data_IF_412109689082
#
_entry.id   IF_412109689082
#
_cell.length_a   1.000
_cell.length_b   1.000
_cell.length_c   1.000
_cell.angle_alpha   90.00
_cell.angle_beta   90.00
_cell.angle_gamma   90.00
#
_symmetry.space_group_name_H-M   'P 1'
#
loop_
_entity.id
_entity.type
_entity.pdbx_description
1 polymer ?
#
# COMPACT_ATOMS: atom_id res chain seq x y z
N UNK A 1 -8.17 1.80 -16.40
CA UNK A 1 -7.20 2.90 -16.56
C UNK A 1 -7.70 3.76 -15.59
N UNK A 2 -6.28 4.91 -15.80
CA UNK A 2 -6.15 5.63 -14.09
C UNK A 2 -7.00 7.11 -14.57
N UNK A 3 -8.05 7.25 -13.56
CA UNK A 3 -8.59 8.67 -13.53
C UNK A 3 -8.34 9.52 -12.96
N UNK A 4 -8.24 10.67 -13.19
CA UNK A 4 -8.08 11.91 -12.49
C UNK A 4 -9.33 12.60 -12.07
N UNK A 5 -8.95 13.55 -11.63
CA UNK A 5 -10.20 14.56 -11.63
C UNK A 5 -10.52 15.54 -12.59
N UNK A 6 -9.38 15.22 -12.91
CA UNK A 6 -10.01 16.41 -14.88
C UNK A 6 -10.45 15.66 -16.03
N UNK A 7 -10.61 13.93 -15.51
CA UNK A 7 -11.08 13.25 -16.40
C UNK A 7 -12.56 12.41 -16.46
N UNK A 8 -13.04 13.34 -15.29
CA UNK A 8 -14.26 12.90 -14.64
C UNK A 8 -14.63 14.82 -14.58
N UNK A 9 -15.98 14.87 -15.01
CA UNK A 9 -17.08 15.88 -14.43
C UNK A 9 -17.28 15.77 -12.87
N UNK A 10 -16.77 17.01 -12.36
CA UNK A 10 -17.09 17.54 -11.18
C UNK A 10 -18.39 18.22 -11.30
N UNK A 11 -19.62 17.99 -10.87
CA UNK A 11 -20.92 19.09 -10.59
C UNK A 11 -20.73 19.69 -9.32
N UNK A 12 -20.78 20.83 -8.79
CA UNK A 12 -21.12 20.93 -7.69
C UNK A 12 -20.35 20.78 -6.35
N UNK A 13 -19.14 21.08 -6.88
CA UNK A 13 -17.96 21.14 -6.17
C UNK A 13 -17.77 22.70 -5.58
N UNK A 14 -17.87 21.92 -3.73
CA UNK A 14 -17.97 23.45 -2.88
C UNK A 14 -16.44 22.91 -2.11
N UNK A 15 -16.24 23.90 -1.10
CA UNK A 15 -15.00 24.22 -0.71
C UNK A 15 -14.92 22.86 0.49
N UNK A 16 -15.27 22.21 0.71
CA UNK A 16 -15.91 21.23 1.71
C UNK A 16 -15.20 20.01 0.91
N UNK A 17 -14.59 19.00 1.62
CA UNK A 17 -13.71 18.01 2.19
C UNK A 17 -15.16 17.25 1.40
N UNK A 18 -15.97 16.78 2.41
CA UNK A 18 -17.01 15.90 1.62
C UNK A 18 -17.54 16.13 0.60
N UNK A 19 -17.81 17.54 0.49
CA UNK A 19 -18.27 17.77 -1.03
C UNK A 19 -17.73 17.48 -2.64
N UNK A 20 -16.29 17.44 -1.96
CA UNK A 20 -15.17 16.90 -3.13
C UNK A 20 -15.06 15.84 -3.35
N UNK A 21 -15.22 14.69 -1.95
CA UNK A 21 -15.27 13.63 -1.91
C UNK A 21 -16.44 13.19 -2.76
N UNK A 22 -17.68 13.17 -2.48
CA UNK A 22 -18.87 12.92 -3.36
C UNK A 22 -19.04 13.42 -4.70
N UNK A 23 -18.62 14.43 -4.68
CA UNK A 23 -18.05 15.13 -6.33
C UNK A 23 -17.29 13.93 -7.19
N UNK A 24 -16.11 13.65 -6.44
CA UNK A 24 -15.29 12.86 -6.76
C UNK A 24 -16.23 11.31 -7.35
N UNK A 25 -16.44 10.51 -6.56
CA UNK A 25 -17.27 9.38 -6.60
C UNK A 25 -19.00 9.46 -7.28
N UNK A 26 -19.37 10.51 -7.30
CA UNK A 26 -20.28 10.90 -8.25
C UNK A 26 -19.93 10.76 -9.53
N UNK A 27 -18.72 11.48 -10.01
CA UNK A 27 -18.75 11.64 -11.48
C UNK A 27 -17.61 10.33 -11.91
N UNK A 28 -17.15 9.23 -11.21
CA UNK A 28 -16.79 8.14 -11.45
C UNK A 28 -17.81 7.02 -11.46
N UNK A 29 -18.75 7.39 -10.82
CA UNK A 29 -20.03 6.60 -11.30
C UNK A 29 -20.58 7.32 -12.75
N UNK A 30 -20.87 8.30 -12.68
CA UNK A 30 -21.20 8.70 -14.21
C UNK A 30 -20.43 8.01 -15.46
N UNK A 31 -18.81 8.23 -15.12
CA UNK A 31 -18.09 7.57 -16.58
C UNK A 31 -18.51 6.48 -16.36
N UNK A 32 -18.52 5.27 -15.66
CA UNK A 32 -19.24 4.11 -15.82
C UNK A 32 -19.93 3.81 -16.00
N UNK A 33 -20.90 4.38 -15.79
CA UNK A 33 -22.76 4.54 -16.31
C UNK A 33 -22.84 4.47 -17.83
N UNK A 34 -22.01 5.73 -18.39
CA UNK A 34 -21.75 6.38 -19.67
C UNK A 34 -21.28 5.04 -20.35
N UNK A 35 -19.99 4.59 -19.81
CA UNK A 35 -19.40 3.56 -21.01
C UNK A 35 -19.99 2.54 -20.63
N UNK A 36 -20.84 2.15 -19.38
CA UNK A 36 -21.82 0.72 -19.75
C UNK A 36 -22.82 1.19 -20.57
N UNK A 37 -23.45 1.59 -20.53
CA UNK A 37 -24.88 2.49 -21.59
C UNK A 37 -23.62 2.17 -23.09
N UNK A 38 -23.08 2.73 -23.44
CA UNK A 38 -22.60 2.58 -24.31
C UNK A 38 -22.49 1.03 -25.35
N UNK A 39 -21.93 0.65 -24.37
CA UNK A 39 -20.71 -0.82 -24.42
C UNK A 39 -22.58 -1.58 -25.05
N UNK A 40 -23.49 -1.61 -23.82
CA UNK A 40 -24.72 -2.28 -24.09
C UNK A 40 -25.42 -1.96 -25.22
N UNK A 41 -25.50 -0.89 -25.87
CA UNK A 41 -25.71 0.03 -26.98
C UNK A 41 -25.16 -0.75 -28.38
N UNK A 42 -24.33 -1.24 -28.16
CA UNK A 42 -22.92 -1.43 -29.25
C UNK A 42 -22.92 -2.85 -29.05
N UNK A 43 -22.95 -3.95 -28.12
CA UNK A 43 -23.27 -5.89 -28.35
C UNK A 43 -23.90 -5.78 -28.29
N UNK A 44 -25.08 -5.11 -27.51
CA UNK A 44 -26.43 -6.11 -27.19
C UNK A 44 -26.25 -6.07 -25.21
N UNK A 45 -27.71 -6.10 -24.60
CA UNK A 45 -27.70 -6.30 -23.16
C UNK A 45 -27.14 -7.91 -22.86
N UNK A 46 -27.24 -8.70 -23.76
CA UNK A 46 -26.95 -10.22 -23.02
C UNK A 46 -25.49 -10.56 -22.99
N UNK A 47 -24.60 -9.58 -24.21
CA UNK A 47 -23.76 -9.59 -23.63
C UNK A 47 -22.85 -9.50 -22.37
N UNK A 48 -21.95 -10.44 -21.57
CA UNK A 48 -21.22 -9.56 -20.18
C UNK A 48 -20.48 -8.95 -20.46
N UNK A 49 -20.20 -7.67 -20.02
CA UNK A 49 -18.91 -6.85 -19.62
C UNK A 49 -18.24 -6.93 -18.60
N UNK A 50 -17.16 -6.42 -18.93
CA UNK A 50 -16.10 -6.56 -17.80
C UNK A 50 -15.87 -4.89 -17.71
N UNK A 51 -15.33 -4.39 -16.55
CA UNK A 51 -14.86 -3.34 -16.09
C UNK A 51 -13.46 -3.33 -15.88
N UNK A 52 -12.94 -2.45 -16.07
CA UNK A 52 -11.07 -2.56 -16.14
C UNK A 52 -10.95 -0.76 -14.79
N UNK A 53 -10.43 -0.67 -14.43
CA UNK A 53 -10.00 -0.16 -13.06
C UNK A 53 -8.84 0.25 -12.44
N UNK A 54 -7.88 1.14 -12.14
CA UNK A 54 -6.54 1.74 -11.18
C UNK A 54 -7.76 2.92 -10.43
N UNK A 55 -8.38 2.50 -9.13
CA UNK A 55 -8.94 3.31 -7.83
C UNK A 55 -8.52 2.77 -6.82
N UNK A 56 -8.96 3.01 -5.97
CA UNK A 56 -8.54 2.66 -4.33
C UNK A 56 -10.18 2.68 -3.87
N UNK A 57 -10.51 1.30 -3.53
CA UNK A 57 -12.30 1.13 -3.43
C UNK A 57 -11.82 1.28 -1.34
N UNK A 58 -12.70 1.95 -0.68
CA UNK A 58 -12.79 2.36 0.38
C UNK A 58 -13.02 0.56 1.04
N UNK A 59 -12.25 0.49 1.89
CA UNK A 59 -12.79 -1.31 2.78
C UNK A 59 -11.85 -2.24 2.46
N UNK A 60 -10.83 -1.56 1.19
CA UNK A 60 -9.31 -2.44 0.72
C UNK A 60 -8.33 -2.25 1.74
N UNK A 61 -7.64 -3.40 1.90
CA UNK A 61 -6.44 -3.19 2.69
C UNK A 61 -4.89 -3.08 1.71
N UNK A 62 -4.38 -2.12 2.47
CA UNK A 62 -2.70 -1.92 1.96
C UNK A 62 -1.97 -3.20 2.37
N UNK A 63 -1.26 -3.43 1.50
CA UNK A 63 -0.27 -4.63 2.04
C UNK A 63 0.70 -3.50 3.07
N UNK A 64 1.52 -4.08 3.94
CA UNK A 64 2.63 -3.17 5.10
C UNK A 64 2.08 -3.23 5.97
N UNK A 65 2.95 -2.89 7.47
CA UNK A 65 2.48 -2.75 8.92
C UNK A 65 1.25 -1.56 9.00
N UNK A 66 0.59 -1.01 8.43
CA UNK A 66 -0.64 -0.83 8.26
C UNK A 66 -1.30 -1.68 8.53
N UNK A 67 -2.21 -1.90 9.77
CA UNK A 67 -3.41 -2.58 10.29
C UNK A 67 -4.40 -2.52 9.23
N UNK A 68 -5.37 -3.39 9.05
CA UNK A 68 -6.65 -2.74 8.46
C UNK A 68 -7.33 -1.40 9.03
N UNK A 69 -7.30 -0.97 8.16
CA UNK A 69 -8.96 0.17 8.17
C UNK A 69 -9.74 -0.37 7.86
N UNK A 70 -10.48 -0.68 9.06
CA UNK A 70 -11.95 -1.87 9.29
C UNK A 70 -13.02 -0.24 9.40
N UNK A 71 -13.32 0.48 8.26
CA UNK A 71 -14.55 1.06 7.65
C UNK A 71 -15.30 0.37 8.66
N UNK A 72 -15.91 0.85 9.53
CA UNK A 72 -16.60 1.06 10.31
C UNK A 72 -17.33 2.38 10.27
N UNK A 73 -18.19 2.75 9.53
CA UNK A 73 -19.47 3.40 9.38
C UNK A 73 -18.43 5.35 9.77
N UNK A 74 -19.00 5.75 8.60
CA UNK A 74 -19.82 7.34 8.57
C UNK A 74 -18.47 8.40 8.73
N UNK A 75 -17.89 8.28 9.26
CA UNK A 75 -16.94 8.57 9.81
C UNK A 75 -15.29 8.24 9.66
N UNK A 76 -15.33 7.35 9.10
CA UNK A 76 -13.76 6.63 8.57
C UNK A 76 -12.70 7.54 7.57
N UNK A 77 -12.75 8.69 8.36
CA UNK A 77 -11.34 8.93 7.92
C UNK A 77 -10.53 9.13 6.53
N UNK A 78 -10.74 10.39 6.39
CA UNK A 78 -9.83 11.18 5.05
C UNK A 78 -8.40 10.84 4.97
N UNK A 79 -7.94 9.91 5.75
CA UNK A 79 -6.67 10.02 6.09
C UNK A 79 -5.95 9.03 5.30
N UNK A 80 -6.24 7.75 4.54
CA UNK A 80 -5.71 7.03 3.82
C UNK A 80 -5.44 7.34 2.51
N UNK A 81 -4.71 8.38 2.20
CA UNK A 81 -3.69 8.59 0.94
C UNK A 81 -2.81 7.46 0.69
N UNK A 82 -3.03 6.80 -0.14
CA UNK A 82 -2.46 6.11 -0.79
C UNK A 82 -1.57 6.96 -2.36
N UNK A 83 -0.76 7.79 -2.68
CA UNK A 83 -0.91 8.95 -3.46
C UNK A 83 -1.87 9.69 -3.33
N UNK A 84 -2.21 10.42 -4.68
CA UNK A 84 -2.97 11.32 -5.43
C UNK A 84 -4.62 11.02 -5.06
N UNK A 85 -4.56 9.62 -4.90
CA UNK A 85 -6.13 9.07 -5.36
C UNK A 85 -6.87 8.90 -4.31
N UNK A 86 -7.97 9.47 -4.17
CA UNK A 86 -9.25 9.75 -3.33
C UNK A 86 -10.07 8.11 -3.12
N UNK A 87 -10.23 7.39 -2.07
CA UNK A 87 -11.19 6.07 -2.02
C UNK A 87 -12.96 6.17 -2.73
N UNK A 88 -12.97 5.58 -3.49
CA UNK A 88 -14.20 5.43 -3.80
C UNK A 88 -15.59 4.08 -3.51
N UNK A 89 -16.13 4.42 -2.95
CA UNK A 89 -17.29 2.93 -2.69
C UNK A 89 -16.92 2.03 -3.97
N UNK A 90 -17.60 0.83 -3.74
CA UNK A 90 -17.21 0.20 -4.90
C UNK A 90 -19.04 0.22 -5.39
N UNK A 91 -19.78 0.60 -4.87
CA UNK A 91 -20.96 1.34 -5.44
C UNK A 91 -20.66 2.36 -6.72
N UNK A 92 -19.57 3.02 -6.85
CA UNK A 92 -19.19 4.00 -8.12
C UNK A 92 -18.88 3.32 -9.38
N UNK A 93 -18.51 2.31 -9.41
CA UNK A 93 -18.75 1.35 -10.38
C UNK A 93 -19.89 0.92 -11.52
N UNK A 94 -21.38 1.35 -10.53
CA UNK A 94 -22.86 1.25 -11.07
C UNK A 94 -23.03 -0.03 -11.19
N UNK A 95 -23.84 -0.47 -12.25
CA UNK A 95 -24.62 -1.60 -12.05
C UNK A 95 -24.68 -2.48 -13.37
N UNK A 96 -24.69 -3.97 -13.44
CA UNK A 96 -24.32 -4.13 -15.35
C UNK A 96 -23.27 -5.22 -15.41
N UNK A 97 -22.32 -4.91 -14.67
CA UNK A 97 -20.81 -5.70 -15.08
C UNK A 97 -20.61 -6.95 -14.24
N UNK A 98 -20.26 -7.55 -15.09
CA UNK A 98 -20.37 -9.17 -14.88
C UNK A 98 -18.72 -9.35 -13.70
N UNK A 99 -17.80 -8.52 -14.13
CA UNK A 99 -16.87 -8.63 -13.40
C UNK A 99 -16.11 -7.46 -13.36
N UNK A 100 -15.44 -6.66 -12.22
CA UNK A 100 -15.02 -5.43 -12.60
C UNK A 100 -13.21 -6.05 -12.04
N UNK A 101 -11.92 -5.68 -13.10
CA UNK A 101 -11.05 -5.95 -12.48
C UNK A 101 -10.13 -4.54 -12.55
N UNK A 102 -9.58 -4.39 -10.66
CA UNK A 102 -9.32 -3.23 -10.66
C UNK A 102 -7.19 -3.57 -9.85
N UNK A 103 -6.97 -2.52 -10.25
CA UNK A 103 -5.64 -2.27 -10.22
C UNK A 103 -5.05 -1.46 -8.85
N UNK A 104 -4.17 -0.81 -8.60
CA UNK A 104 -3.60 -0.33 -7.05
C UNK A 104 -3.40 -0.42 -6.34
N UNK A 105 -3.94 -1.50 -5.92
CA UNK A 105 -4.03 -2.51 -4.22
C UNK A 105 -2.69 -3.30 -4.66
N UNK A 106 -1.81 -3.65 -4.33
CA UNK A 106 -0.96 -4.62 -4.72
C UNK A 106 -1.21 -5.64 -3.79
N UNK A 107 -2.19 -6.20 -3.19
CA UNK A 107 -2.73 -7.05 -2.27
C UNK A 107 -3.77 -7.95 -3.25
N UNK A 108 -3.92 -9.05 -3.22
CA UNK A 108 -4.78 -9.85 -3.62
C UNK A 108 -5.97 -9.69 -2.89
N UNK A 109 -7.41 -9.26 -3.27
CA UNK A 109 -8.50 -9.21 -2.73
C UNK A 109 -9.73 -8.58 -3.18
N UNK A 110 -10.84 -9.30 -2.82
CA UNK A 110 -12.26 -8.56 -3.17
C UNK A 110 -12.47 -6.97 -2.57
N UNK A 111 -12.94 -5.89 -3.57
CA UNK A 111 -13.69 -5.01 -3.15
C UNK A 111 -15.22 -4.65 -3.33
N UNK A 112 -14.81 -4.40 -1.76
CA UNK A 112 -16.58 -4.32 -1.74
C UNK A 112 -17.51 -5.27 -1.17
N UNK A 113 -18.40 -5.38 -0.98
CA UNK A 113 -19.58 -6.70 -0.37
C UNK A 113 -19.79 -7.12 -1.43
N UNK A 114 -20.38 -7.44 -2.70
CA UNK A 114 -20.84 -8.03 -3.45
C UNK A 114 -20.09 -9.01 -4.12
N UNK A 115 -18.47 -8.85 -4.11
CA UNK A 115 -17.90 -10.00 -4.76
C UNK A 115 -17.61 -9.74 -6.26
N UNK A 116 -18.30 -8.45 -7.39
CA UNK A 116 -17.61 -8.39 -8.70
C UNK A 116 -16.65 -7.51 -9.21
N UNK A 117 -15.92 -7.02 -8.01
CA UNK A 117 -14.89 -6.21 -8.15
C UNK A 117 -13.45 -6.90 -7.03
N UNK A 118 -12.53 -7.02 -7.73
CA UNK A 118 -11.48 -7.87 -7.49
C UNK A 118 -10.03 -7.00 -7.75
N UNK A 119 -8.92 -6.89 -6.77
CA UNK A 119 -8.17 -6.56 -7.03
C UNK A 119 -6.91 -8.23 -7.46
N UNK A 120 -6.81 -8.23 -8.46
CA UNK A 120 -5.45 -9.17 -8.94
C UNK A 120 -4.18 -9.35 -7.91
N UNK A 121 -3.83 -7.97 -7.25
CA UNK A 121 -2.96 -7.68 -6.47
C UNK A 121 -1.35 -7.82 -7.54
N UNK A 122 -0.04 -7.49 -6.75
CA UNK A 122 1.18 -7.21 -7.73
C UNK A 122 1.49 -9.30 -8.21
N UNK A 123 2.05 -8.64 -9.59
CA UNK A 123 2.67 -10.55 -9.94
C UNK A 123 3.93 -10.74 -9.30
N UNK A 124 4.69 -9.24 -8.50
CA UNK A 124 5.86 -9.05 -8.51
C UNK A 124 5.56 -9.01 -7.05
N UNK A 125 6.72 -9.15 -5.81
CA UNK A 125 7.44 -8.34 -4.61
C UNK A 125 7.35 -6.91 -5.00
N UNK A 126 7.05 -6.02 -5.20
CA UNK A 126 7.27 -4.43 -5.29
C UNK A 126 8.11 -4.03 -4.14
N UNK A 127 7.34 -4.15 -3.09
CA UNK A 127 8.03 -3.76 -1.56
C UNK A 127 8.16 -4.62 -0.70
N UNK A 128 8.42 -4.19 0.61
CA UNK A 128 8.79 -5.82 2.14
C UNK A 128 7.31 -5.62 2.55
N UNK A 129 6.54 -4.61 2.10
CA UNK A 129 4.95 -5.53 2.79
C UNK A 129 4.53 -6.62 2.11
N UNK A 130 4.54 -6.34 0.91
CA UNK A 130 4.12 -7.97 0.13
C UNK A 130 4.77 -9.31 0.78
N UNK A 131 5.97 -9.34 1.59
CA UNK A 131 6.49 -10.11 1.91
C UNK A 131 5.49 -11.88 2.24
N UNK A 132 4.53 -11.62 2.73
CA UNK A 132 3.54 -12.53 3.28
C UNK A 132 2.00 -12.52 2.26
N UNK A 133 2.49 -11.62 1.43
CA UNK A 133 1.35 -11.81 -0.08
C UNK A 133 1.37 -13.09 -0.67
N UNK A 134 0.58 -13.59 -1.17
CA UNK A 134 0.78 -14.28 -2.61
C UNK A 134 1.08 -13.91 -3.99
N UNK A 135 1.92 -13.76 -4.49
CA UNK A 135 2.22 -12.99 -5.88
C UNK A 135 1.52 -13.74 -6.65
N UNK A 136 1.11 -13.52 -7.67
CA UNK A 136 -0.40 -14.08 -8.55
C UNK A 136 -1.03 -13.38 -9.74
N UNK A 137 -1.39 -14.00 -10.44
CA UNK A 137 -2.28 -13.38 -11.85
C UNK A 137 -3.66 -14.40 -11.67
N UNK A 138 -4.85 -13.42 -11.99
CA UNK A 138 -6.05 -14.57 -11.94
C UNK A 138 -6.64 -14.79 -13.43
N UNK A 139 -6.97 -15.66 -13.39
CA UNK A 139 -7.60 -16.49 -14.79
C UNK A 139 -9.14 -16.00 -14.14
N UNK A 140 -9.99 -15.35 -15.03
CA UNK A 140 -11.33 -15.00 -15.28
C UNK A 140 -12.19 -15.68 -15.66
N UNK A 141 -12.92 -16.30 -15.69
CA UNK A 141 -13.88 -17.50 -16.34
C UNK A 141 -15.33 -17.30 -16.24
N UNK A 142 -15.67 -16.22 -17.00
CA UNK A 142 -17.46 -15.69 -16.76
C UNK A 142 -17.94 -16.80 -18.35
N UNK A 143 -19.45 -17.31 -17.09
CA UNK A 143 -20.14 -17.99 -17.62
C UNK A 143 -21.07 -17.83 -17.11
N UNK A 144 -22.26 -18.55 -17.93
CA UNK A 144 -23.70 -18.36 -17.82
C UNK A 144 -24.12 -18.43 -16.53
N UNK A 145 -23.53 -19.19 -15.64
CA UNK A 145 -23.99 -20.06 -14.39
C UNK A 145 -23.04 -18.64 -13.19
N UNK A 146 -21.79 -17.82 -13.70
CA UNK A 146 -21.27 -16.90 -12.66
C UNK A 146 -20.12 -16.62 -13.01
N UNK A 147 -19.24 -16.25 -12.31
CA UNK A 147 -17.81 -15.50 -12.07
C UNK A 147 -16.79 -16.75 -11.34
N UNK A 148 -16.18 -17.27 -12.13
CA UNK A 148 -15.10 -18.20 -11.34
C UNK A 148 -13.41 -17.59 -11.76
N UNK A 149 -12.74 -17.11 -10.12
CA UNK A 149 -11.51 -16.82 -10.52
C UNK A 149 -10.38 -17.43 -9.81
N UNK A 150 -9.19 -17.79 -10.68
CA UNK A 150 -8.83 -19.25 -10.73
C UNK A 150 -7.32 -18.77 -10.27
N UNK A 151 -6.49 -18.70 -8.92
CA UNK A 151 -5.28 -17.99 -8.60
C UNK A 151 -4.22 -18.65 -8.81
N UNK A 152 -2.92 -17.90 -10.27
CA UNK A 152 -2.16 -18.41 -10.89
C UNK A 152 -0.99 -17.68 -10.16
N UNK A 153 0.12 -18.71 -9.60
CA UNK A 153 1.01 -18.36 -8.56
C UNK A 153 1.80 -18.33 -9.91
N UNK A 154 2.58 -16.81 -9.39
CA UNK A 154 3.75 -16.28 -9.98
C UNK A 154 5.33 -16.33 -9.68
N UNK A 155 6.41 -17.29 -10.13
CA UNK A 155 7.36 -17.08 -9.25
C UNK A 155 8.22 -16.35 -9.13
N UNK A 156 8.51 -15.87 -8.38
CA UNK A 156 9.46 -14.38 -7.81
C UNK A 156 11.09 -14.68 -8.54
N UNK A 157 11.52 -13.58 -9.17
CA UNK A 157 13.16 -13.98 -9.91
C UNK A 157 13.83 -13.65 -8.88
N UNK A 158 13.12 -12.47 -7.38
CA UNK A 158 13.82 -12.49 -6.42
C UNK A 158 13.22 -12.37 -5.35
N UNK A 159 13.47 -12.52 -4.21
CA UNK A 159 13.32 -13.39 -2.89
C UNK A 159 13.59 -11.46 -2.46
N UNK A 160 12.51 -10.91 -1.76
CA UNK A 160 12.61 -9.50 -0.49
C UNK A 160 11.58 -10.74 0.56
N UNK A 161 13.00 -10.39 1.45
CA UNK A 161 13.25 -10.73 3.31
C UNK A 161 13.62 -9.53 3.99
N UNK A 162 13.46 -9.76 5.29
CA UNK A 162 13.15 -9.11 6.50
C UNK A 162 13.90 -9.89 7.35
N UNK A 163 15.12 -9.20 8.61
CA UNK A 163 15.57 -9.99 9.34
C UNK A 163 15.85 -9.27 10.62
N UNK A 164 15.80 -9.32 11.78
CA UNK A 164 15.85 -8.67 12.78
C UNK A 164 16.71 -9.74 13.70
N UNK A 165 17.47 -8.72 14.78
CA UNK A 165 18.62 -9.55 15.76
C UNK A 165 19.49 -8.77 15.60
N UNK A 166 20.41 -9.10 17.06
CA UNK A 166 21.81 -8.51 17.18
C UNK A 166 22.74 -8.54 15.88
N UNK A 167 24.04 -7.75 16.15
CA UNK A 167 25.20 -7.86 15.34
C UNK A 167 25.05 -9.30 14.27
N UNK A 168 25.61 -9.55 15.21
CA UNK A 168 26.22 -11.20 15.40
C UNK A 168 24.92 -11.96 14.61
N UNK A 169 23.88 -12.38 14.79
CA UNK A 169 22.60 -12.93 14.81
C UNK A 169 22.41 -12.17 12.96
N UNK A 170 22.70 -11.27 12.72
CA UNK A 170 21.89 -10.72 11.45
C UNK A 170 23.04 -11.55 10.41
N UNK A 171 24.57 -11.43 10.95
CA UNK A 171 25.61 -11.57 10.03
C UNK A 171 25.47 -13.44 10.06
N UNK A 172 25.17 -14.00 10.67
CA UNK A 172 24.85 -15.60 10.41
C UNK A 172 23.33 -15.78 9.52
N UNK A 173 22.33 -15.15 9.76
CA UNK A 173 21.26 -15.09 8.79
C UNK A 173 21.31 -14.57 7.58
N UNK A 174 22.30 -13.58 7.48
CA UNK A 174 22.58 -12.91 6.13
C UNK A 174 22.94 -14.28 4.64
N UNK A 175 24.41 -14.34 5.65
CA UNK A 175 25.02 -16.05 5.30
C UNK A 175 23.61 -17.16 4.75
N UNK A 176 22.71 -17.52 5.92
CA UNK A 176 21.79 -18.79 5.80
C UNK A 176 20.93 -17.95 4.99
N UNK A 177 20.40 -17.12 4.32
CA UNK A 177 19.81 -16.01 3.33
C UNK A 177 20.25 -16.43 2.06
N UNK A 178 21.64 -16.37 1.81
CA UNK A 178 22.26 -16.34 0.82
C UNK A 178 22.18 -17.17 -0.20
N UNK A 179 22.52 -18.39 1.30
CA UNK A 179 22.19 -19.57 0.91
C UNK A 179 21.38 -20.32 0.23
N UNK A 180 19.91 -19.81 0.48
CA UNK A 180 18.99 -20.66 0.75
C UNK A 180 18.10 -19.90 -0.60
N UNK A 181 18.57 -18.83 -1.03
CA UNK A 181 17.60 -17.45 -1.74
C UNK A 181 19.20 -16.70 -2.27
N UNK A 182 19.92 -16.87 -3.42
CA UNK A 182 20.90 -16.31 -3.80
C UNK A 182 20.69 -15.32 -4.65
N UNK A 183 21.12 -13.67 -4.20
CA UNK A 183 20.65 -12.87 -4.86
C UNK A 183 19.36 -11.84 -4.23
N UNK A 184 18.55 -12.89 -3.00
CA UNK A 184 17.37 -12.25 -2.18
C UNK A 184 18.28 -10.62 -2.14
N UNK A 185 16.67 -9.63 -2.05
CA UNK A 185 16.54 -8.42 -1.38
C UNK A 185 16.65 -8.70 -0.13
N UNK A 186 17.16 -7.99 1.22
CA UNK A 186 17.29 -8.01 2.88
C UNK A 186 17.28 -6.53 3.37
N UNK A 187 16.10 -6.55 4.01
CA UNK A 187 15.51 -5.52 4.90
C UNK A 187 16.17 -5.53 6.14
N UNK A 188 17.12 -5.35 6.93
CA UNK A 188 17.56 -5.06 8.08
C UNK A 188 17.17 -4.35 9.16
N UNK A 189 16.21 -5.14 10.32
CA UNK A 189 16.03 -4.62 11.19
C UNK A 189 17.25 -4.88 12.53
N UNK A 190 18.14 -3.81 12.86
CA UNK A 190 19.04 -3.90 14.46
C UNK A 190 18.58 -3.48 15.80
N UNK A 191 18.30 -5.23 16.58
CA UNK A 191 18.01 -4.30 17.72
C UNK A 191 18.98 -4.37 19.05
N UNK A 192 20.08 -4.62 18.65
CA UNK A 192 21.09 -4.40 19.42
C UNK A 192 21.86 -3.28 19.98
N UNK A 193 22.45 -3.30 20.86
CA UNK A 193 22.54 -1.42 21.15
C UNK A 193 23.46 -1.03 20.64
N UNK A 194 23.85 0.09 19.74
CA UNK A 194 24.76 0.44 18.63
C UNK A 194 25.50 1.37 19.68
N UNK A 195 26.75 1.70 20.12
CA UNK A 195 27.80 2.89 20.18
C UNK A 195 27.94 3.57 18.47
N UNK A 196 27.90 2.65 17.96
CA UNK A 196 28.08 3.49 16.01
C UNK A 196 27.18 2.46 14.75
N UNK A 197 26.31 3.86 15.09
CA UNK A 197 25.25 3.68 13.82
C UNK A 197 26.27 3.16 12.37
N UNK A 198 27.13 3.91 12.15
CA UNK A 198 27.52 3.24 11.00
C UNK A 198 28.69 2.29 10.47
N UNK A 199 29.33 2.04 11.76
CA UNK A 199 29.93 0.99 12.09
C UNK A 199 29.08 -0.46 11.78
N UNK A 200 28.16 -0.58 12.61
CA UNK A 200 26.32 -1.64 12.52
C UNK A 200 26.66 -1.62 10.70
N UNK A 201 26.17 -0.57 10.08
CA UNK A 201 26.04 -0.31 8.68
C UNK A 201 26.38 -1.19 7.52
N UNK A 202 28.28 -0.58 8.14
CA UNK A 202 29.50 -1.57 7.16
C UNK A 202 29.71 -2.28 7.23
N UNK A 203 29.30 -2.90 8.53
CA UNK A 203 29.89 -4.30 8.83
C UNK A 203 28.64 -5.42 8.24
N UNK A 204 27.56 -5.06 8.22
CA UNK A 204 26.01 -5.80 7.69
C UNK A 204 26.44 -5.60 6.19
N UNK A 205 26.36 -4.88 5.84
CA UNK A 205 27.14 -4.66 3.95
C UNK A 205 28.00 -5.80 3.78
N UNK A 206 28.97 -5.59 4.30
CA UNK A 206 30.26 -6.37 3.86
C UNK A 206 29.17 -7.78 4.33
N UNK A 207 28.78 -7.92 4.84
CA UNK A 207 28.16 -9.55 5.77
C UNK A 207 27.46 -9.83 4.39
N UNK A 208 26.28 -8.76 3.79
CA UNK A 208 25.51 -9.02 2.76
C UNK A 208 26.58 -9.31 1.59
N UNK A 209 27.58 -8.53 1.15
CA UNK A 209 28.65 -8.97 0.31
C UNK A 209 29.23 -10.01 -0.04
N UNK A 210 29.42 -10.68 1.20
CA UNK A 210 29.88 -12.12 1.03
C UNK A 210 28.65 -13.09 0.87
N UNK A 211 27.55 -12.80 1.67
CA UNK A 211 26.45 -13.89 1.20
C UNK A 211 25.97 -13.85 -0.01
N UNK A 212 26.47 -13.15 -1.02
CA UNK A 212 25.57 -12.59 -2.22
C UNK A 212 24.12 -12.29 -2.18
N UNK A 213 23.99 -11.53 -0.84
CA UNK A 213 22.56 -10.68 -0.91
C UNK A 213 23.01 -9.27 -1.23
N UNK A 214 21.52 -8.55 -1.44
CA UNK A 214 21.84 -7.06 -1.74
C UNK A 214 20.81 -6.60 -0.51
N UNK A 215 21.60 -5.65 0.21
CA UNK A 215 21.28 -5.18 1.82
C UNK A 215 20.22 -3.59 0.86
N UNK A 216 19.28 -4.21 1.05
CA UNK A 216 18.30 -2.79 0.14
C UNK A 216 18.10 -1.57 1.78
N UNK A 217 18.10 -1.83 2.99
CA UNK A 217 17.79 -0.80 4.26
C UNK A 217 18.22 -1.85 5.70
N UNK A 218 19.39 -0.47 6.53
CA UNK A 218 19.05 -1.12 7.50
C UNK A 218 18.70 -0.08 8.25
N UNK A 219 18.00 -1.00 9.54
CA UNK A 219 17.00 -0.07 10.48
C UNK A 219 17.18 -0.20 11.73
N UNK A 220 17.60 0.71 12.68
CA UNK A 220 18.34 0.72 13.96
C UNK A 220 17.09 0.90 14.38
N UNK A 221 16.76 0.02 15.64
CA UNK A 221 15.53 0.03 16.51
C UNK A 221 14.69 -1.21 16.68
N UNK A 222 13.50 -1.19 17.20
CA UNK A 222 12.80 -2.36 17.14
C UNK A 222 11.85 -2.34 16.09
N UNK A 223 11.26 -3.27 15.57
CA UNK A 223 10.29 -3.17 14.96
C UNK A 223 8.69 -2.55 15.15
N UNK A 224 8.79 -2.71 16.37
CA UNK A 224 7.90 -1.82 17.58
C UNK A 224 8.17 -0.40 17.67
N UNK A 225 8.84 0.03 18.26
CA UNK A 225 9.63 1.27 18.30
C UNK A 225 8.91 1.81 16.63
N UNK A 226 9.52 1.13 15.48
CA UNK A 226 8.62 1.88 14.28
C UNK A 226 7.57 2.14 13.88
N UNK A 227 6.89 1.19 14.47
CA UNK A 227 5.13 0.94 14.26
C UNK A 227 4.58 2.60 15.15
N UNK A 228 5.74 3.29 16.19
CA UNK A 228 5.16 3.84 17.53
C UNK A 228 5.12 5.50 16.74
N UNK A 229 4.81 5.66 15.18
CA UNK A 229 4.72 6.99 14.92
C UNK A 229 3.73 7.24 15.45
N UNK A 230 2.65 7.11 16.58
CA UNK A 230 1.21 8.01 16.88
C UNK A 230 1.75 8.86 16.31
N UNK A 231 1.81 9.86 15.27
CA UNK A 231 1.25 10.88 15.46
C UNK A 231 -0.40 11.24 15.92
N UNK A 232 -0.21 12.11 16.65
CA UNK A 232 -1.91 12.67 16.82
C UNK A 232 -2.73 12.48 15.56
N UNK A 233 -3.75 12.70 15.93
CA UNK A 233 -4.72 12.40 14.48
C UNK A 233 -4.70 13.58 14.15
N UNK A 234 -4.17 14.17 13.48
CA UNK A 234 -3.96 16.05 12.83
C UNK A 234 -3.31 15.82 11.58
N UNK A 235 -4.31 16.42 10.81
CA UNK A 235 -4.06 17.00 9.24
C UNK A 235 -2.42 17.37 9.29
N UNK A 236 -2.09 16.25 8.12
CA UNK A 236 -0.98 17.03 8.04
C UNK A 236 -0.92 18.23 7.65
N UNK A 237 -1.73 19.35 7.05
CA UNK A 237 -1.82 21.05 6.50
C UNK A 237 -1.86 21.79 7.91
N UNK A 238 -2.07 20.85 9.58
CA UNK A 238 -2.06 21.18 10.85
C UNK A 238 -0.61 20.89 11.47
N UNK A 239 0.11 20.22 10.95
CA UNK A 239 1.45 20.56 11.50
C UNK A 239 2.78 21.32 10.83
N UNK A 240 3.21 21.85 11.36
CA UNK A 240 4.46 22.79 10.89
C UNK A 240 5.82 21.95 11.32
N UNK A 241 6.41 22.20 10.26
CA UNK A 241 7.91 22.01 10.51
C UNK A 241 8.48 22.11 11.51
N UNK A 242 8.38 22.77 12.33
CA UNK A 242 9.12 23.11 13.87
C UNK A 242 8.47 22.29 14.81
N UNK A 243 6.94 21.90 14.67
CA UNK A 243 6.16 20.95 15.55
C UNK A 243 6.76 19.54 15.09
N UNK A 244 7.42 19.16 14.32
CA UNK A 244 7.82 18.20 13.64
C UNK A 244 9.14 17.73 14.87
N UNK A 245 9.79 18.88 14.03
CA UNK A 245 11.17 18.96 14.30
C UNK A 245 11.38 19.30 15.97
N UNK A 246 10.23 19.86 16.90
CA UNK A 246 10.59 19.57 18.25
C UNK A 246 9.89 18.06 18.80
N UNK A 247 9.18 17.60 18.14
CA UNK A 247 8.88 15.89 18.42
C UNK A 247 9.93 15.12 18.09
N UNK A 248 10.31 15.46 17.18
CA UNK A 248 11.99 14.43 16.99
C UNK A 248 13.12 14.96 18.06
N UNK A 249 13.03 15.85 18.52
CA UNK A 249 14.06 16.46 19.34
C UNK A 249 13.69 15.80 20.37
N UNK A 250 12.40 15.61 21.02
CA UNK A 250 12.27 15.10 22.14
C UNK A 250 11.96 13.57 22.39
N UNK A 251 12.36 13.33 21.44
CA UNK A 251 12.15 11.52 21.20
C UNK A 251 14.04 11.20 20.82
N UNK A 252 14.63 11.99 20.57
CA UNK A 252 15.90 11.51 20.06
C UNK A 252 16.78 11.74 21.82
N UNK A 253 16.14 12.04 22.84
CA UNK A 253 16.64 12.16 24.04
C UNK A 253 18.07 12.76 24.03
N UNK A 254 18.20 13.70 23.18
CA UNK A 254 19.08 15.20 23.02
C UNK A 254 18.69 15.71 24.49
N UNK A 255 19.93 16.19 24.76
CA UNK A 255 20.12 16.86 26.01
C UNK A 255 19.78 17.97 26.48
N UNK A 256 19.35 18.73 26.97
CA UNK A 256 19.01 20.08 27.47
C UNK A 256 19.65 20.83 26.87
N UNK A 257 21.23 20.93 26.41
CA UNK A 257 22.03 21.89 26.27
C UNK A 257 21.71 21.89 24.27
N UNK A 258 21.78 20.62 23.99
CA UNK A 258 21.27 20.69 22.10
C UNK A 258 20.26 20.76 21.94
N UNK A 259 19.06 20.85 22.85
CA UNK A 259 18.03 21.42 23.13
C UNK A 259 17.50 22.98 22.52
N UNK A 260 18.32 23.45 23.70
CA UNK A 260 18.56 25.38 23.38
C UNK A 260 19.01 25.63 22.28
N UNK A 261 19.87 24.69 21.78
CA UNK A 261 21.40 24.98 20.63
C UNK A 261 20.03 25.58 19.10
N UNK A 262 18.75 24.43 19.19
CA UNK A 262 18.26 24.02 18.21
C UNK A 262 16.86 24.53 18.08
N UNK A 263 16.77 25.10 19.34
CA UNK A 263 15.11 25.81 18.97
C UNK A 263 15.69 27.10 18.27
N UNK A 264 14.67 27.40 17.74
CA UNK A 264 14.83 28.57 16.42
C UNK A 264 14.32 29.75 17.31
#
# INVERSE_FOLDING_TARGET
PYLREGDVRLSGVSDSETDRRRAWENGVRAHYDAVHQKLVEWVGPEVPLVAMGHLFVAGSSVGGAAESVSASSDEADASVYVGSLRNVSAAAFGEGWRYIALGHIHRPQAAGSNGTAWYCGSPLMLDFGAISDKQQILEVVITDHGVEKHAIHVPQPRILTRISGTLEALQLRLLEVGREAPGAVVEVFFTGAATDANTVVQTLQRSAEHAGVHLAAVRIGTPEGLRGWDMPERRLDDITPEEVFRSVLERSGADDIVREELEP
#
